data_IF_845943775991
#
_entry.id   IF_845943775991
#
_cell.length_a   1.000
_cell.length_b   1.000
_cell.length_c   1.000
_cell.angle_alpha   90.00
_cell.angle_beta   90.00
_cell.angle_gamma   90.00
#
_symmetry.space_group_name_H-M   'P 1'
#
loop_
_entity.id
_entity.type
_entity.pdbx_description
1 polymer ?
#
# COMPACT_ATOMS: atom_id res chain seq x y z
N UNK A 1 10.26 -2.63 -24.97
CA UNK A 1 9.76 -1.78 -23.63
C UNK A 1 9.24 -2.90 -23.08
N UNK A 2 10.25 -3.32 -21.77
CA UNK A 2 9.96 -4.69 -21.02
C UNK A 2 8.52 -3.97 -20.43
N UNK A 3 7.13 -5.30 -20.21
CA UNK A 3 6.15 -4.96 -19.52
C UNK A 3 5.83 -4.82 -18.19
N UNK A 4 5.70 -3.73 -18.06
CA UNK A 4 5.83 -3.86 -16.06
C UNK A 4 5.23 -5.13 -15.47
N UNK A 5 5.51 -5.60 -14.78
CA UNK A 5 5.05 -6.69 -14.06
C UNK A 5 3.96 -6.57 -13.85
N UNK A 6 2.55 -7.57 -14.17
CA UNK A 6 1.55 -8.12 -13.42
C UNK A 6 1.25 -7.91 -12.09
N UNK A 7 0.47 -6.80 -12.26
CA UNK A 7 -0.02 -6.47 -10.43
C UNK A 7 -0.52 -8.13 -9.92
N UNK A 8 0.23 -8.34 -8.22
CA UNK A 8 -0.34 -9.47 -7.71
C UNK A 8 -1.09 -9.09 -7.03
N UNK A 9 -2.59 -9.05 -7.51
CA UNK A 9 -4.08 -8.69 -6.65
C UNK A 9 -4.35 -10.25 -5.94
N UNK A 10 -4.27 -10.13 -4.65
CA UNK A 10 -4.55 -10.89 -3.38
C UNK A 10 -6.09 -10.73 -3.01
N UNK A 11 -7.17 -11.06 -3.84
CA UNK A 11 -8.35 -10.65 -3.90
C UNK A 11 -9.20 -10.95 -2.22
N UNK A 12 -8.05 -12.02 -1.83
CA UNK A 12 -9.14 -12.42 -0.43
C UNK A 12 -8.80 -11.40 0.65
N UNK A 13 -7.38 -11.09 0.77
CA UNK A 13 -7.25 -10.08 1.46
C UNK A 13 -7.26 -8.48 1.08
N UNK A 14 -7.49 -8.10 -0.48
CA UNK A 14 -8.09 -6.94 -0.33
C UNK A 14 -9.58 -6.93 -0.26
N UNK A 15 -10.13 -8.26 -0.41
CA UNK A 15 -11.83 -7.64 0.32
C UNK A 15 -11.56 -8.37 2.09
N UNK A 16 -10.90 -8.32 2.30
CA UNK A 16 -11.20 -8.72 4.04
C UNK A 16 -10.30 -7.05 4.45
N UNK A 17 -9.08 -6.63 3.80
CA UNK A 17 -8.29 -5.38 3.97
C UNK A 17 -8.52 -4.48 3.39
N UNK A 18 -9.56 -3.74 3.06
CA UNK A 18 -10.16 -2.59 2.59
C UNK A 18 -9.76 -1.09 2.77
N UNK A 19 -9.02 -0.12 2.64
CA UNK A 19 -8.52 0.30 3.12
C UNK A 19 -10.04 1.65 3.44
N UNK A 20 -9.94 2.08 5.27
CA UNK A 20 -10.86 3.15 5.34
C UNK A 20 -11.06 4.02 5.11
N UNK A 21 -11.70 4.84 4.16
CA UNK A 21 -12.20 6.04 3.96
C UNK A 21 -11.90 7.42 4.11
N UNK A 22 -11.47 6.82 6.00
CA UNK A 22 -11.06 8.42 6.82
C UNK A 22 -9.98 7.96 7.71
N UNK A 23 -9.46 6.76 7.17
CA UNK A 23 -7.98 6.05 8.21
C UNK A 23 -6.84 6.86 8.69
N UNK A 24 -6.68 7.65 9.55
CA UNK A 24 -5.50 7.98 9.93
C UNK A 24 -4.08 7.80 9.46
N UNK A 25 -2.88 8.74 9.17
CA UNK A 25 -1.99 8.44 8.59
C UNK A 25 -1.02 7.45 9.02
N UNK A 26 -1.17 7.03 10.24
CA UNK A 26 0.09 5.42 10.53
C UNK A 26 -1.21 4.19 10.18
N UNK A 27 -2.58 4.52 9.99
CA UNK A 27 -3.54 3.49 9.81
C UNK A 27 -3.35 3.03 8.00
N UNK A 28 -3.16 4.17 7.52
CA UNK A 28 -3.01 4.02 6.09
C UNK A 28 -1.13 3.74 5.85
N UNK A 29 -0.29 3.66 6.48
CA UNK A 29 0.53 3.15 6.57
C UNK A 29 1.01 2.28 6.77
N UNK A 30 0.37 1.63 7.88
CA UNK A 30 0.26 -0.15 8.04
C UNK A 30 -0.53 -1.11 6.92
N UNK A 31 -1.18 -0.13 6.43
CA UNK A 31 -2.74 -1.02 5.57
C UNK A 31 -1.54 -0.79 4.17
N UNK A 32 -0.66 0.09 3.99
CA UNK A 32 -0.11 0.12 2.48
C UNK A 32 1.48 -1.23 2.57
N UNK A 33 1.45 -1.13 3.53
CA UNK A 33 2.74 -1.70 4.33
C UNK A 33 2.58 -3.30 4.17
N UNK A 34 1.25 -3.74 4.66
CA UNK A 34 0.79 -5.09 4.63
C UNK A 34 -0.18 -5.41 2.91
N UNK A 35 -0.31 -4.16 2.43
CA UNK A 35 -0.69 -4.62 1.22
C UNK A 35 0.70 -4.70 0.26
N UNK A 36 1.58 -4.02 0.38
CA UNK A 36 2.51 -4.32 -0.21
C UNK A 36 3.15 -6.19 -0.46
N UNK A 37 3.42 -6.18 0.75
CA UNK A 37 3.19 -7.65 1.22
C UNK A 37 2.28 -8.76 0.71
N UNK A 38 1.29 -8.80 1.18
CA UNK A 38 0.13 -9.48 0.44
C UNK A 38 -0.43 -9.39 -0.50
N UNK A 39 -0.84 -8.37 -1.49
CA UNK A 39 -1.29 -7.80 -2.10
C UNK A 39 -0.91 -6.55 -3.11
N UNK A 40 0.17 -7.37 -3.86
CA UNK A 40 0.88 -5.87 -4.53
C UNK A 40 0.23 -4.91 -5.46
N UNK A 41 -1.07 -5.15 -5.56
CA UNK A 41 -2.04 -4.16 -6.83
C UNK A 41 -2.09 -3.14 -7.06
N UNK A 42 -1.39 -2.34 -6.12
CA UNK A 42 -1.14 -1.11 -6.68
C UNK A 42 -0.18 -0.36 -5.71
N UNK A 43 0.66 0.50 -5.96
CA UNK A 43 2.51 1.00 -5.45
C UNK A 43 1.24 1.81 -4.14
N UNK A 44 2.49 2.62 -3.39
CA UNK A 44 2.00 2.84 -2.16
C UNK A 44 1.84 4.79 -2.74
N UNK A 45 1.26 5.71 -2.31
CA UNK A 45 0.70 6.71 -3.34
C UNK A 45 2.48 7.87 -2.91
N UNK A 46 2.77 8.70 -3.37
CA UNK A 46 3.81 9.42 -3.39
C UNK A 46 3.83 10.23 -1.83
N UNK A 47 2.62 10.69 -1.75
CA UNK A 47 2.02 11.39 -0.39
C UNK A 47 2.41 10.90 0.67
N UNK A 48 2.28 9.33 0.80
CA UNK A 48 2.56 8.67 1.87
C UNK A 48 3.64 8.36 1.94
N UNK A 49 4.67 8.48 0.70
CA UNK A 49 5.95 7.35 0.39
C UNK A 49 6.89 8.92 1.14
N UNK A 50 6.04 10.29 0.82
CA UNK A 50 6.75 11.71 1.66
C UNK A 50 6.85 11.39 3.09
N UNK A 51 5.51 11.45 3.28
CA UNK A 51 5.82 11.40 5.11
C UNK A 51 6.06 9.47 5.62
N UNK A 52 6.45 8.57 5.02
CA UNK A 52 7.17 7.73 5.61
C UNK A 52 8.56 8.33 5.45
N UNK A 53 9.01 8.48 4.54
CA UNK A 53 10.74 9.23 4.49
C UNK A 53 10.97 10.04 5.37
N UNK A 54 9.86 11.24 5.89
CA UNK A 54 9.94 12.45 6.55
C UNK A 54 10.27 11.98 8.41
N UNK A 55 9.32 10.73 8.73
CA UNK A 55 9.14 9.98 9.57
C UNK A 55 10.45 8.72 9.36
N UNK A 56 11.57 8.47 8.87
CA UNK A 56 12.63 7.75 9.05
C UNK A 56 11.98 6.18 8.71
N UNK A 57 10.99 5.83 7.99
CA UNK A 57 10.66 4.58 8.12
C UNK A 57 10.71 4.45 6.85
N UNK A 58 11.19 4.90 5.70
CA UNK A 58 11.61 4.37 4.52
C UNK A 58 13.41 5.40 4.39
#
# INVERSE_FOLDING_TARGET
MPRAPKPRLNREWHLAHRMPPRAPLDQRIVWHLEHRENCACRPIPLKLLGVLRERGLL
#
